data_IF_407791072726
#
_entry.id   IF_407791072726
#
_cell.length_a   1.000
_cell.length_b   1.000
_cell.length_c   1.000
_cell.angle_alpha   90.00
_cell.angle_beta   90.00
_cell.angle_gamma   90.00
#
_symmetry.space_group_name_H-M   'P 1'
#
loop_
_entity.id
_entity.type
_entity.pdbx_description
1 polymer ?
#
# COMPACT_ATOMS: atom_id res chain seq x y z
N UNK A 1 -9.28 11.33 -31.53
CA UNK A 1 -9.58 10.35 -32.63
C UNK A 1 -10.99 9.95 -32.53
N UNK A 2 -11.44 9.74 -33.77
CA UNK A 2 -13.13 9.54 -33.51
C UNK A 2 -12.92 7.95 -33.69
N UNK A 3 -13.19 6.71 -32.76
CA UNK A 3 -13.18 5.39 -32.92
C UNK A 3 -14.73 4.72 -33.29
N UNK A 4 -15.74 5.11 -33.30
CA UNK A 4 -16.71 5.39 -33.96
C UNK A 4 -17.44 5.95 -34.98
N UNK A 5 -18.79 5.68 -35.41
CA UNK A 5 -19.14 6.22 -36.08
C UNK A 5 -20.65 7.13 -35.51
N UNK A 6 -21.24 6.52 -34.40
CA UNK A 6 -21.76 6.83 -33.55
C UNK A 6 -21.74 7.83 -32.73
N UNK A 7 -22.30 9.00 -32.32
CA UNK A 7 -21.82 10.13 -31.31
C UNK A 7 -22.12 10.09 -29.99
N UNK A 8 -23.52 8.94 -30.15
CA UNK A 8 -23.76 8.56 -28.56
C UNK A 8 -22.74 7.46 -27.91
N UNK A 9 -21.96 6.59 -28.97
CA UNK A 9 -21.21 5.90 -28.23
C UNK A 9 -19.91 5.92 -27.70
N UNK A 10 -19.73 7.29 -29.21
CA UNK A 10 -18.22 8.02 -28.48
C UNK A 10 -18.59 8.69 -27.28
N UNK A 11 -19.74 9.32 -26.99
CA UNK A 11 -19.66 10.06 -25.71
C UNK A 11 -19.65 9.38 -24.30
N UNK A 12 -20.45 7.89 -24.25
CA UNK A 12 -20.83 6.78 -23.58
C UNK A 12 -19.15 6.27 -23.46
N UNK A 13 -18.06 6.51 -24.02
CA UNK A 13 -16.82 5.52 -24.32
C UNK A 13 -16.01 6.52 -23.61
N UNK A 14 -16.11 7.67 -24.23
CA UNK A 14 -15.51 9.13 -23.13
C UNK A 14 -15.46 9.03 -21.47
N UNK A 15 -16.55 8.62 -21.50
CA UNK A 15 -17.21 8.62 -19.59
C UNK A 15 -17.11 7.37 -19.35
N UNK A 16 -16.70 6.73 -19.99
CA UNK A 16 -16.28 5.40 -18.87
C UNK A 16 -14.51 5.61 -18.94
N UNK A 17 -14.13 5.77 -20.03
CA UNK A 17 -13.03 6.37 -19.43
C UNK A 17 -12.73 7.68 -18.59
N UNK A 18 -13.46 8.59 -18.41
CA UNK A 18 -12.86 9.73 -17.75
C UNK A 18 -12.94 9.00 -16.17
N UNK A 19 -14.52 8.04 -15.94
CA UNK A 19 -14.73 7.66 -14.97
C UNK A 19 -13.55 6.72 -13.96
N UNK A 20 -13.02 5.78 -14.71
CA UNK A 20 -12.10 4.53 -15.04
C UNK A 20 -10.77 5.63 -14.74
N UNK A 21 -10.43 6.16 -15.50
CA UNK A 21 -8.96 7.61 -15.05
C UNK A 21 -8.96 8.26 -13.60
N UNK A 22 -10.27 8.55 -13.49
CA UNK A 22 -10.21 9.74 -12.12
C UNK A 22 -10.19 8.58 -10.65
N UNK A 23 -11.15 7.48 -11.04
CA UNK A 23 -10.97 6.45 -10.12
C UNK A 23 -9.22 5.48 -9.86
N UNK A 24 -8.93 5.67 -10.96
CA UNK A 24 -7.67 4.90 -10.58
C UNK A 24 -6.80 5.62 -10.13
N UNK A 25 -6.87 7.50 -10.75
CA UNK A 25 -6.19 8.54 -9.81
C UNK A 25 -6.20 8.36 -8.51
N UNK A 26 -7.73 8.57 -8.13
CA UNK A 26 -7.80 8.80 -6.75
C UNK A 26 -7.10 7.64 -5.45
N UNK A 27 -8.05 6.16 -5.93
CA UNK A 27 -6.98 4.76 -5.68
C UNK A 27 -5.58 5.01 -5.58
N UNK A 28 -5.09 5.01 -6.54
CA UNK A 28 -2.95 5.53 -6.80
C UNK A 28 -2.90 6.13 -5.30
N UNK A 29 -3.48 7.54 -5.27
CA UNK A 29 -3.04 8.83 -4.06
C UNK A 29 -3.39 8.36 -2.56
N UNK A 30 -4.60 7.58 -2.95
CA UNK A 30 -4.45 6.43 -1.61
C UNK A 30 -3.32 5.50 -1.27
N UNK A 31 -2.84 4.90 -1.97
CA UNK A 31 -1.81 3.92 -1.49
C UNK A 31 -0.88 4.35 -1.50
N UNK A 32 -0.56 6.41 -2.02
CA UNK A 32 0.54 7.16 -1.67
C UNK A 32 0.60 7.96 -0.44
N UNK A 33 -0.95 8.03 0.10
CA UNK A 33 -1.02 8.28 1.25
C UNK A 33 -0.18 7.18 2.18
N UNK A 34 -1.21 6.17 2.07
CA UNK A 34 -0.70 5.27 3.25
C UNK A 34 0.62 4.76 3.27
N UNK A 35 1.28 5.28 2.02
CA UNK A 35 3.01 4.82 2.13
C UNK A 35 3.65 6.14 2.61
N UNK A 36 2.96 7.07 3.10
CA UNK A 36 3.74 8.02 3.62
C UNK A 36 3.65 8.15 5.16
N UNK A 37 2.66 7.82 5.73
CA UNK A 37 1.99 7.65 6.94
C UNK A 37 3.18 6.76 7.43
N UNK A 38 4.24 6.15 7.69
CA UNK A 38 5.29 5.49 8.76
C UNK A 38 6.31 6.64 8.37
N UNK A 39 6.26 6.71 7.46
CA UNK A 39 7.18 8.57 7.41
C UNK A 39 7.36 9.88 7.75
N UNK A 40 5.64 10.25 8.50
CA UNK A 40 5.28 10.89 9.71
C UNK A 40 4.85 10.21 10.86
N UNK A 41 4.87 9.13 11.04
CA UNK A 41 5.17 8.27 12.03
C UNK A 41 6.46 8.27 13.28
N UNK A 42 7.57 8.66 11.63
CA UNK A 42 8.94 7.95 12.24
C UNK A 42 8.78 8.84 13.67
N UNK A 43 9.17 10.38 14.07
CA UNK A 43 9.59 11.00 14.83
C UNK A 43 9.36 10.86 16.55
N UNK A 44 7.45 10.91 16.17
CA UNK A 44 6.95 10.13 17.21
C UNK A 44 7.43 9.04 17.85
N UNK A 45 7.92 8.07 17.02
CA UNK A 45 8.30 7.21 17.58
C UNK A 45 9.82 6.35 18.16
N UNK A 46 10.38 7.76 17.46
CA UNK A 46 11.78 8.12 18.25
C UNK A 46 11.44 8.85 19.46
N UNK A 47 10.43 9.98 19.51
CA UNK A 47 10.57 10.09 20.71
C UNK A 47 9.46 9.61 22.37
N UNK A 48 8.62 9.09 21.74
CA UNK A 48 7.65 8.40 22.12
C UNK A 48 8.25 6.82 22.78
N UNK A 49 8.57 6.00 21.81
CA UNK A 49 9.14 4.59 21.78
C UNK A 49 10.35 4.44 22.35
N UNK A 50 11.75 5.80 22.10
CA UNK A 50 12.70 5.55 22.36
C UNK A 50 13.26 4.71 20.95
N UNK A 51 12.78 4.52 19.50
CA UNK A 51 13.51 3.45 18.96
C UNK A 51 15.00 4.01 18.16
N UNK A 52 15.81 3.98 17.81
CA UNK A 52 17.00 4.52 17.43
C UNK A 52 16.30 4.80 15.80
N UNK A 53 16.95 6.04 15.23
CA UNK A 53 16.75 6.36 13.88
C UNK A 53 17.12 5.34 12.59
N UNK A 54 18.54 4.61 13.34
CA UNK A 54 19.02 3.46 12.57
C UNK A 54 18.27 2.28 12.51
N UNK A 55 17.19 1.95 13.20
CA UNK A 55 16.59 0.87 13.32
C UNK A 55 15.45 1.08 12.46
N UNK A 56 15.03 2.12 12.24
CA UNK A 56 13.73 2.74 11.87
C UNK A 56 14.37 3.00 10.10
N UNK A 57 16.02 3.02 10.02
CA UNK A 57 16.58 3.59 8.15
C UNK A 57 16.92 2.34 7.89
N UNK A 58 17.00 1.22 8.91
CA UNK A 58 17.32 -0.36 8.45
C UNK A 58 15.65 -0.78 7.68
N UNK A 59 14.79 -0.81 8.87
CA UNK A 59 13.18 -1.06 8.45
C UNK A 59 12.68 -0.25 6.98
N UNK A 60 13.16 0.81 6.68
CA UNK A 60 12.76 1.64 5.80
C UNK A 60 13.51 0.89 4.21
N UNK A 61 14.88 0.46 4.71
CA UNK A 61 15.69 0.03 3.47
C UNK A 61 15.29 -1.12 2.73
N UNK A 62 15.24 -2.43 4.01
CA UNK A 62 14.12 -3.84 3.77
C UNK A 62 12.94 -3.10 3.04
N UNK A 63 12.27 -2.40 3.51
CA UNK A 63 11.09 -2.25 2.74
C UNK A 63 10.97 -1.94 1.74
N UNK A 64 11.56 -1.35 1.19
CA UNK A 64 12.47 -0.59 -0.08
C UNK A 64 12.38 -1.68 -1.40
N UNK A 65 13.53 -2.58 -0.97
CA UNK A 65 13.78 -4.02 -1.70
C UNK A 65 12.42 -5.10 -1.75
N UNK A 66 11.34 -5.25 -0.82
CA UNK A 66 10.42 -5.94 -0.15
C UNK A 66 9.43 -5.33 -1.37
N UNK A 67 9.21 -3.83 -1.54
CA UNK A 67 8.60 -2.91 -2.36
C UNK A 67 9.20 -3.75 -3.97
N UNK A 68 10.23 -3.54 -4.25
CA UNK A 68 10.33 -3.32 -5.54
C UNK A 68 10.79 -5.08 -5.62
N UNK A 69 10.71 -6.46 -5.41
CA UNK A 69 10.36 -7.30 -5.30
C UNK A 69 9.19 -7.62 -5.43
N UNK A 70 7.89 -6.84 -4.70
CA UNK A 70 6.81 -7.25 -4.75
C UNK A 70 5.75 -6.30 -6.17
N UNK A 71 6.84 -5.28 -6.75
CA UNK A 71 6.12 -4.74 -8.16
C UNK A 71 6.36 -5.97 -9.09
N UNK A 72 7.41 -6.42 -9.24
CA UNK A 72 8.12 -7.46 -9.79
C UNK A 72 6.99 -8.67 -9.92
N UNK A 73 6.88 -9.22 -8.87
CA UNK A 73 6.18 -10.38 -8.55
C UNK A 73 4.54 -10.00 -8.75
N UNK A 74 4.14 -8.89 -8.57
CA UNK A 74 2.55 -8.47 -8.32
C UNK A 74 2.39 -8.22 -10.15
N UNK A 75 3.57 -7.94 -10.86
CA UNK A 75 2.80 -8.19 -12.30
C UNK A 75 2.77 -9.02 -13.36
N UNK A 76 3.53 -10.18 -12.54
CA UNK A 76 3.28 -11.61 -13.11
C UNK A 76 1.90 -12.17 -12.87
N UNK A 77 2.02 -11.88 -11.22
CA UNK A 77 0.13 -12.18 -10.96
C UNK A 77 -0.84 -11.43 -11.36
N UNK A 78 -0.53 -9.82 -11.67
CA UNK A 78 -1.23 -8.94 -12.45
C UNK A 78 -1.97 -9.39 -13.94
N UNK A 79 -0.81 -10.23 -14.68
CA UNK A 79 -1.54 -10.80 -16.16
C UNK A 79 -2.71 -11.61 -15.40
N UNK A 80 -2.74 -12.29 -14.92
CA UNK A 80 -3.18 -13.20 -14.72
C UNK A 80 -4.82 -13.37 -13.50
N UNK A 81 -4.87 -11.95 -13.36
CA UNK A 81 -5.98 -11.52 -12.26
C UNK A 81 -6.46 -10.65 -13.29
N UNK A 82 -7.86 -10.37 -12.34
CA UNK A 82 -8.53 -9.12 -12.69
C UNK A 82 -8.02 -7.89 -12.10
N UNK A 83 -7.66 -6.97 -13.24
CA UNK A 83 -6.98 -5.41 -12.58
C UNK A 83 -7.63 -4.62 -11.32
N UNK A 84 -9.00 -5.10 -11.68
CA UNK A 84 -9.86 -4.36 -10.34
C UNK A 84 -10.06 -5.25 -9.44
N UNK A 85 -9.93 -6.45 -9.20
CA UNK A 85 -9.92 -7.11 -7.93
C UNK A 85 -8.54 -7.20 -7.34
N UNK A 86 -7.78 -7.16 -8.01
CA UNK A 86 -6.23 -6.74 -7.34
C UNK A 86 -6.12 -5.58 -6.66
N UNK A 87 -6.28 -4.67 -7.83
CA UNK A 87 -6.30 -3.31 -7.01
C UNK A 87 -6.81 -2.75 -5.75
N UNK A 88 -8.49 -3.56 -5.86
CA UNK A 88 -9.28 -3.42 -4.43
C UNK A 88 -8.38 -3.85 -3.01
N UNK A 89 -8.16 -5.29 -3.40
CA UNK A 89 -7.65 -6.20 -2.59
C UNK A 89 -6.22 -5.51 -1.47
N UNK A 90 -5.44 -4.95 -3.01
CA UNK A 90 -4.12 -4.54 -2.35
C UNK A 90 -4.43 -2.86 -1.54
N UNK A 91 -5.22 -2.61 -1.89
CA UNK A 91 -5.59 -1.35 -1.13
C UNK A 91 -6.40 -1.49 0.10
N UNK A 92 -7.48 -2.59 0.44
CA UNK A 92 -7.79 -2.87 1.85
C UNK A 92 -6.84 -3.13 2.59
N UNK A 93 -5.81 -4.13 1.95
CA UNK A 93 -4.63 -4.63 2.68
C UNK A 93 -4.11 -3.75 3.22
N UNK A 94 -3.99 -2.90 2.56
CA UNK A 94 -2.65 -1.84 2.80
C UNK A 94 -3.50 -0.74 3.94
N UNK A 95 -5.02 -0.63 3.65
CA UNK A 95 -5.86 0.30 4.88
C UNK A 95 -5.70 -0.82 6.08
N UNK A 96 -5.41 -2.15 6.21
CA UNK A 96 -5.99 -2.58 7.60
C UNK A 96 -3.94 -3.04 7.90
N UNK A 97 -3.40 -2.59 7.55
CA UNK A 97 -2.18 -2.84 7.81
C UNK A 97 -2.07 -1.34 8.71
N UNK A 98 -2.29 -0.30 7.79
CA UNK A 98 -2.00 1.23 7.99
C UNK A 98 -3.31 1.43 9.80
N UNK A 99 -4.49 0.46 9.64
CA UNK A 99 -4.93 1.03 11.17
C UNK A 99 -4.09 0.16 12.37
N UNK A 100 -4.05 -1.13 11.71
CA UNK A 100 -2.79 -1.87 12.92
C UNK A 100 -1.29 -0.98 13.23
N UNK A 101 -1.19 -0.34 12.44
CA UNK A 101 0.15 0.74 13.11
C UNK A 101 -0.54 1.43 13.99
N UNK A 102 -2.18 1.99 13.84
CA UNK A 102 -2.61 2.70 14.92
C UNK A 102 -2.69 2.26 16.44
N UNK A 103 -2.75 1.00 16.38
CA UNK A 103 -2.73 -0.14 17.34
C UNK A 103 -1.46 -0.90 17.53
N UNK A 104 -0.45 -0.21 17.16
CA UNK A 104 0.94 -1.12 16.88
C UNK A 104 0.78 -1.48 18.71
N UNK A 105 1.15 -0.91 19.94
CA UNK A 105 1.38 -1.05 20.90
C UNK A 105 0.25 -2.63 21.29
N UNK A 106 -1.30 -2.82 21.22
CA UNK A 106 -1.94 -3.72 21.53
C UNK A 106 -1.70 -5.08 20.19
N UNK A 107 -0.94 -4.63 19.32
CA UNK A 107 -0.77 -5.80 18.67
C UNK A 107 0.60 -6.64 18.91
N UNK A 108 1.52 -5.73 19.38
CA UNK A 108 2.73 -6.18 20.09
C UNK A 108 2.45 -6.73 21.04
N UNK A 109 1.42 -6.27 21.79
CA UNK A 109 1.43 -6.89 23.17
C UNK A 109 0.58 -8.29 22.81
N UNK A 110 -0.20 -8.91 22.21
CA UNK A 110 -0.69 -9.89 21.57
C UNK A 110 0.33 -11.01 21.29
N UNK A 111 1.63 -10.17 20.08
CA UNK A 111 2.79 -10.92 20.36
C UNK A 111 3.54 -11.24 21.59
N UNK A 112 3.37 -10.54 22.40
CA UNK A 112 4.49 -10.84 23.90
C UNK A 112 3.41 -11.90 24.66
N UNK A 113 2.14 -12.29 24.30
CA UNK A 113 1.49 -13.16 25.28
C UNK A 113 0.50 -12.30 26.63
N UNK A 114 0.55 -11.22 25.83
CA UNK A 114 -0.57 -9.98 27.10
C UNK A 114 0.03 -9.49 28.55
N UNK A 115 2.11 -9.61 28.64
CA UNK A 115 2.57 -8.62 28.81
C UNK A 115 3.31 -7.46 28.48
N UNK A 116 3.47 -6.17 29.00
CA UNK A 116 3.85 -5.09 28.10
C UNK A 116 4.93 -5.38 27.69
N UNK A 117 4.01 -4.78 26.39
CA UNK A 117 5.28 -5.12 24.92
C UNK A 117 7.02 -3.93 25.61
N UNK A 118 7.99 -5.33 25.43
CA UNK A 118 9.39 -4.53 25.40
C UNK A 118 9.83 -3.59 24.45
N UNK A 119 10.76 -2.27 24.40
CA UNK A 119 11.14 -1.48 23.69
C UNK A 119 11.13 -2.21 22.15
N UNK A 120 12.05 -3.86 22.14
CA UNK A 120 12.29 -4.61 20.80
C UNK A 120 11.33 -5.28 20.32
N UNK A 121 9.97 -5.70 20.72
CA UNK A 121 8.85 -6.28 20.63
C UNK A 121 7.93 -5.20 19.93
N UNK A 122 7.90 -4.30 20.31
CA UNK A 122 7.19 -2.95 19.36
C UNK A 122 7.55 -2.44 18.35
N UNK A 123 9.17 -2.47 18.26
CA UNK A 123 10.45 -2.58 17.47
C UNK A 123 9.97 -2.81 15.88
N UNK A 124 10.01 -4.30 16.38
CA UNK A 124 9.96 -5.47 15.17
C UNK A 124 8.53 -5.58 14.84
N UNK A 125 7.54 -5.12 15.14
CA UNK A 125 6.00 -5.34 14.86
C UNK A 125 5.85 -4.18 14.18
N UNK A 126 6.55 -2.69 14.44
CA UNK A 126 6.32 -1.66 13.17
C UNK A 126 7.51 -2.25 12.27
N UNK A 127 8.39 -3.49 12.39
CA UNK A 127 9.34 -3.44 11.20
C UNK A 127 8.30 -4.29 10.18
N UNK A 128 7.85 -5.30 10.95
CA UNK A 128 6.97 -6.29 10.22
C UNK A 128 5.87 -5.76 9.82
N UNK A 129 5.21 -4.92 10.23
CA UNK A 129 3.76 -3.67 9.73
C UNK A 129 4.25 -3.81 8.19
N UNK A 130 5.29 -2.53 8.42
CA UNK A 130 6.02 -1.71 7.09
C UNK A 130 6.31 -2.72 6.15
N UNK A 131 6.87 -3.91 6.28
CA UNK A 131 7.29 -4.51 5.30
C UNK A 131 6.03 -5.42 4.83
N UNK A 132 4.90 -5.54 5.57
CA UNK A 132 3.70 -6.25 5.02
C UNK A 132 3.50 -5.34 3.98
N UNK A 133 3.29 -4.25 4.88
CA UNK A 133 2.63 -2.83 3.64
C UNK A 133 3.23 -2.55 2.63
N UNK A 134 4.51 -2.55 2.90
CA UNK A 134 5.57 -2.12 1.39
C UNK A 134 5.17 -3.18 -0.02
N UNK A 135 5.00 -4.53 1.15
CA UNK A 135 4.66 -5.68 -0.17
C UNK A 135 3.47 -5.81 -1.04
N UNK A 136 2.29 -5.49 -0.04
CA UNK A 136 0.46 -5.05 -0.76
C UNK A 136 0.86 -3.59 -1.66
N UNK A 137 1.49 -2.63 -1.21
CA UNK A 137 2.21 -1.28 -2.02
C UNK A 137 2.10 -1.75 -3.00
N UNK A 138 3.41 -2.84 -3.63
CA UNK A 138 3.66 -3.22 -4.78
C UNK A 138 2.32 -3.73 -5.45
N UNK A 139 1.40 -4.39 -5.33
CA UNK A 139 -0.32 -4.33 -6.20
C UNK A 139 -0.50 -3.36 -6.53
N UNK A 140 0.06 -2.33 -6.38
CA UNK A 140 -1.08 -0.89 -6.66
C UNK A 140 -0.95 -0.09 -8.67
N UNK A 141 -0.05 -0.51 -8.64
CA UNK A 141 1.01 -0.13 -10.14
C UNK A 141 0.31 -0.99 -11.10
N UNK A 142 0.76 -2.20 -11.47
CA UNK A 142 0.62 -3.35 -12.13
C UNK A 142 -1.07 -3.13 -12.80
N UNK A 143 -1.79 -3.22 -11.97
CA UNK A 143 -3.40 -2.84 -12.27
C UNK A 143 -3.63 -1.46 -12.69
N UNK A 144 -2.83 -0.60 -12.03
CA UNK A 144 -3.45 1.07 -12.95
C UNK A 144 -2.64 0.92 -13.93
N UNK A 145 -1.93 0.47 -14.39
CA UNK A 145 -1.09 0.46 -15.96
C UNK A 145 -2.15 -0.19 -16.81
N UNK A 146 -2.69 -1.60 -16.48
CA UNK A 146 -3.21 -1.82 -17.25
C UNK A 146 -4.68 -1.38 -17.34
N UNK A 147 -5.42 -0.50 -16.05
CA UNK A 147 -6.58 -0.16 -16.31
C UNK A 147 -6.33 1.14 -17.38
N UNK A 148 -5.49 1.78 -17.31
CA UNK A 148 -5.29 2.94 -18.38
C UNK A 148 -5.08 2.76 -19.45
N UNK A 149 -4.43 1.24 -19.68
CA UNK A 149 -4.08 0.81 -21.13
C UNK A 149 -5.76 0.27 -22.04
N UNK A 150 -6.33 0.11 -21.34
CA UNK A 150 -7.75 -0.40 -21.74
C UNK A 150 -8.95 0.87 -21.68
#
# INVERSE_FOLDING_TARGET
MKLFEDPKVDRRFNRMQWRMLFATMIGYTLFYFMRKNFSFAMPGLQQDCGISKSMLGNFLFWGGIVYGLSKFLNGVIGDRMNPKRMFCFGLLVCTLVNVAFGFAPQVAAIFTCGGDPSMTALAWTFGILLVVNQFFQGTGFPPCAKLIAF
#
